data_IF_038150323305
#
_entry.id   IF_038150323305
#
_cell.length_a   1.000
_cell.length_b   1.000
_cell.length_c   1.000
_cell.angle_alpha   90.00
_cell.angle_beta   90.00
_cell.angle_gamma   90.00
#
_symmetry.space_group_name_H-M   'P 1'
#
loop_
_entity.id
_entity.type
_entity.pdbx_description
1 polymer ?
#
# COMPACT_ATOMS: atom_id res chain seq x y z
N UNK A 1 42.65 -4.33 -42.95
CA UNK A 1 42.00 -5.10 -42.63
C UNK A 1 42.73 -5.99 -41.68
N UNK A 2 42.11 -6.17 -40.24
CA UNK A 2 41.56 -6.28 -39.55
C UNK A 2 42.52 -6.11 -38.21
N UNK A 3 42.55 -5.55 -36.99
CA UNK A 3 43.09 -5.44 -35.87
C UNK A 3 42.46 -6.38 -34.71
N UNK A 4 42.35 -7.26 -34.65
CA UNK A 4 42.11 -7.58 -33.52
C UNK A 4 42.74 -8.00 -31.95
N UNK A 5 41.89 -6.90 -30.97
CA UNK A 5 41.78 -6.31 -30.04
C UNK A 5 41.64 -7.63 -28.75
N UNK A 6 43.17 -8.32 -28.64
CA UNK A 6 43.42 -9.18 -27.09
C UNK A 6 42.56 -8.96 -25.86
N UNK A 7 41.68 -8.97 -25.56
CA UNK A 7 41.34 -8.62 -24.53
C UNK A 7 42.18 -9.49 -23.44
N UNK A 8 42.65 -9.03 -23.17
CA UNK A 8 43.58 -9.97 -21.60
C UNK A 8 42.68 -10.32 -20.57
N UNK A 9 43.07 -11.64 -20.17
CA UNK A 9 42.30 -12.63 -19.65
C UNK A 9 41.65 -11.81 -17.64
N UNK A 10 42.99 -10.74 -17.34
CA UNK A 10 42.49 -9.97 -16.48
C UNK A 10 41.43 -8.98 -16.20
N UNK A 11 40.60 -8.63 -17.72
CA UNK A 11 39.38 -7.92 -17.06
C UNK A 11 38.38 -8.29 -17.56
N UNK A 12 37.99 -10.34 -17.64
CA UNK A 12 37.35 -10.88 -17.45
C UNK A 12 36.82 -11.49 -16.16
N UNK A 13 38.11 -11.47 -15.09
CA UNK A 13 37.98 -11.96 -14.02
C UNK A 13 37.84 -10.37 -13.15
N UNK A 14 38.44 -9.56 -13.44
CA UNK A 14 37.52 -8.25 -13.04
C UNK A 14 35.83 -7.96 -12.77
N UNK A 15 35.88 -7.79 -14.53
CA UNK A 15 34.53 -8.24 -14.97
C UNK A 15 33.22 -9.05 -13.79
N UNK A 16 33.42 -10.50 -13.79
CA UNK A 16 32.96 -11.02 -13.21
C UNK A 16 33.21 -10.93 -11.39
N UNK A 17 33.91 -10.58 -10.76
CA UNK A 17 34.08 -10.03 -9.39
C UNK A 17 33.10 -8.71 -9.17
N UNK A 18 33.45 -7.98 -10.42
CA UNK A 18 32.11 -6.78 -10.47
C UNK A 18 30.87 -7.12 -10.02
N UNK A 19 30.57 -7.94 -11.31
CA UNK A 19 29.15 -8.29 -11.46
C UNK A 19 28.87 -9.54 -9.78
N UNK A 20 29.73 -10.45 -9.44
CA UNK A 20 29.32 -10.70 -8.18
C UNK A 20 29.40 -9.91 -6.73
N UNK A 21 29.89 -8.43 -6.74
CA UNK A 21 29.85 -7.25 -5.90
C UNK A 21 28.13 -6.68 -6.51
N UNK A 22 27.66 -6.34 -7.68
CA UNK A 22 26.64 -5.60 -8.02
C UNK A 22 25.55 -7.12 -7.63
N UNK A 23 25.68 -8.15 -7.82
CA UNK A 23 24.54 -8.68 -7.56
C UNK A 23 24.36 -9.32 -5.91
N UNK A 24 25.11 -8.61 -5.15
CA UNK A 24 25.04 -8.26 -3.48
C UNK A 24 23.98 -7.35 -3.11
N UNK A 25 23.79 -6.36 -3.71
CA UNK A 25 23.29 -5.09 -3.92
C UNK A 25 21.77 -5.33 -3.98
N UNK A 26 21.46 -5.80 -3.05
CA UNK A 26 19.69 -6.25 -2.61
C UNK A 26 18.94 -4.98 -2.52
N UNK A 27 18.18 -4.36 -3.54
CA UNK A 27 17.92 -3.30 -3.42
C UNK A 27 17.15 -3.18 -2.19
N UNK A 28 16.96 -2.72 -0.99
CA UNK A 28 16.43 -2.48 0.34
C UNK A 28 15.11 -1.46 -0.06
N UNK A 29 13.81 -1.80 0.16
CA UNK A 29 13.12 -1.31 -0.02
C UNK A 29 12.76 0.36 1.06
N UNK A 30 13.01 1.27 0.33
CA UNK A 30 12.90 2.52 1.52
C UNK A 30 11.90 2.46 2.35
N UNK A 31 10.46 1.67 2.33
CA UNK A 31 9.27 1.65 2.61
C UNK A 31 9.23 0.07 3.10
N UNK A 32 9.07 0.17 4.54
CA UNK A 32 8.13 -1.15 5.38
C UNK A 32 7.23 -0.76 6.29
N UNK A 33 6.25 -1.28 6.11
CA UNK A 33 4.89 -1.57 7.37
C UNK A 33 5.49 -1.56 8.79
N UNK A 34 5.29 -1.04 9.93
CA UNK A 34 5.12 -1.19 11.02
C UNK A 34 4.68 -1.51 12.01
N UNK A 35 3.24 -1.32 11.42
CA UNK A 35 1.87 -1.86 12.28
C UNK A 35 1.01 -1.60 11.77
N UNK A 36 -0.12 -2.22 12.28
CA UNK A 36 -1.43 -2.06 11.81
C UNK A 36 -2.64 -2.44 12.88
N UNK A 37 -3.74 -1.04 12.98
CA UNK A 37 -4.67 -1.54 13.58
C UNK A 37 -6.16 -1.29 12.86
N UNK A 38 -6.77 -2.63 13.46
CA UNK A 38 -8.32 -2.39 12.47
C UNK A 38 -8.70 -2.44 13.60
N UNK A 39 -10.31 -1.15 13.66
CA UNK A 39 -11.23 -0.78 14.49
C UNK A 39 -12.49 -1.41 13.88
N UNK A 40 -13.06 -2.65 14.78
CA UNK A 40 -14.90 -2.64 13.72
C UNK A 40 -15.68 -1.76 14.78
N UNK A 41 -16.39 -0.70 14.05
CA UNK A 41 -17.44 0.55 14.68
C UNK A 41 -18.94 -0.46 14.96
N UNK A 42 -18.81 -1.42 13.78
CA UNK A 42 -20.57 -2.23 13.95
C UNK A 42 -19.83 -3.59 13.75
N UNK A 43 -19.80 -4.53 14.29
CA UNK A 43 -19.50 -5.63 14.21
C UNK A 43 -21.01 -6.68 13.20
N UNK A 44 -21.99 -5.97 13.65
CA UNK A 44 -23.12 -6.80 13.14
C UNK A 44 -23.00 -6.47 11.34
N UNK A 45 -22.37 -5.68 10.95
CA UNK A 45 -22.25 -4.98 9.68
C UNK A 45 -21.15 -5.51 8.96
N UNK A 46 -19.53 -5.76 9.58
CA UNK A 46 -18.51 -6.36 8.81
C UNK A 46 -17.60 -6.31 9.87
N UNK A 47 -16.59 -7.54 9.79
CA UNK A 47 -15.66 -8.14 10.72
C UNK A 47 -14.30 -8.09 9.76
N UNK A 48 -13.38 -7.96 10.57
CA UNK A 48 -11.72 -8.36 9.77
C UNK A 48 -11.68 -9.49 10.32
N UNK A 49 -11.77 -10.68 9.24
CA UNK A 49 -11.47 -11.66 9.45
C UNK A 49 -9.65 -11.93 9.26
N UNK A 50 -9.08 -11.10 8.79
CA UNK A 50 -7.62 -11.00 8.64
C UNK A 50 -7.51 -9.10 8.64
N UNK A 51 -5.83 -9.04 9.59
CA UNK A 51 -5.00 -7.79 10.20
C UNK A 51 -4.08 -7.84 10.42
N UNK A 52 -3.51 -8.51 9.40
CA UNK A 52 -1.80 -8.44 10.06
C UNK A 52 -0.76 -7.91 9.08
N UNK A 53 0.14 -8.03 9.50
CA UNK A 53 1.22 -7.79 8.78
C UNK A 53 2.25 -9.29 8.87
N UNK A 54 3.11 -9.58 7.78
CA UNK A 54 3.51 -10.91 7.57
C UNK A 54 4.60 -10.48 6.84
N UNK A 55 5.79 -11.00 8.07
CA UNK A 55 7.35 -10.79 7.23
C UNK A 55 7.21 -12.36 6.30
N UNK A 56 7.78 -11.80 4.82
CA UNK A 56 8.09 -12.51 3.62
C UNK A 56 9.08 -12.84 2.94
N UNK A 57 10.05 -11.91 3.76
CA UNK A 57 11.66 -12.18 2.87
C UNK A 57 12.30 -11.40 3.92
N UNK A 58 13.59 -11.59 3.58
CA UNK A 58 15.04 -10.50 5.10
C UNK A 58 14.35 -8.94 4.74
N UNK A 59 14.31 -8.35 5.79
CA UNK A 59 13.25 -7.17 5.78
C UNK A 59 12.41 -6.66 4.72
N UNK A 60 11.90 -7.68 4.17
CA UNK A 60 10.07 -7.72 3.79
C UNK A 60 9.26 -8.06 4.40
N UNK A 61 8.03 -7.11 4.29
CA UNK A 61 6.63 -7.17 5.16
C UNK A 61 6.11 -6.78 4.14
N UNK A 62 4.63 -7.87 4.19
CA UNK A 62 3.66 -7.71 3.31
C UNK A 62 2.33 -7.26 4.35
N UNK A 63 1.43 -6.54 3.98
CA UNK A 63 0.10 -6.47 4.32
C UNK A 63 -1.05 -7.26 4.36
N UNK A 64 -1.71 -7.68 5.24
CA UNK A 64 -2.99 -8.74 4.78
C UNK A 64 -4.25 -8.30 5.27
N UNK A 65 -5.05 -8.03 4.86
CA UNK A 65 -6.84 -7.59 5.81
C UNK A 65 -7.48 -8.51 4.54
N UNK A 66 -8.42 -8.98 5.25
CA UNK A 66 -9.54 -9.45 4.78
C UNK A 66 -10.85 -9.19 6.06
N UNK A 67 -12.08 -8.97 4.91
CA UNK A 67 -13.38 -8.23 5.59
C UNK A 67 -13.95 -8.84 5.35
N UNK A 68 -15.45 -9.40 6.45
CA UNK A 68 -16.66 -10.09 6.25
C UNK A 68 -17.19 -9.29 6.11
N UNK A 69 -18.30 -8.75 5.13
CA UNK A 69 -19.46 -8.20 4.87
C UNK A 69 -20.49 -9.14 5.72
N UNK A 70 -21.29 -8.85 6.68
CA UNK A 70 -22.57 -9.60 7.08
C UNK A 70 -23.89 -8.70 6.85
N UNK A 71 -24.24 -7.61 6.53
CA UNK A 71 -24.60 -6.85 5.33
C UNK A 71 -24.42 -7.02 4.14
N UNK A 72 -24.94 -7.42 3.26
CA UNK A 72 -24.74 -7.17 1.78
C UNK A 72 -26.17 -7.28 1.09
N UNK A 73 -26.10 -7.01 -0.22
CA UNK A 73 -25.23 -6.25 -0.74
C UNK A 73 -24.96 -4.36 -0.30
N UNK A 74 -23.27 -4.11 0.10
CA UNK A 74 -23.31 -2.77 0.43
C UNK A 74 -23.63 -1.82 -0.98
N UNK A 75 -24.89 -0.63 -1.18
CA UNK A 75 -24.83 -0.01 -2.38
C UNK A 75 -24.59 1.51 -2.23
N UNK A 76 -24.33 1.82 -0.31
CA UNK A 76 -23.65 3.29 -0.56
C UNK A 76 -22.17 3.17 0.59
N UNK A 77 -21.43 3.69 0.37
CA UNK A 77 -20.37 3.45 1.00
C UNK A 77 -19.04 4.26 1.17
N UNK A 78 -18.62 5.30 1.76
CA UNK A 78 -18.54 6.35 1.56
C UNK A 78 -16.66 6.23 2.69
N UNK A 79 -15.44 6.66 1.84
CA UNK A 79 -14.11 6.67 2.28
C UNK A 79 -13.40 7.84 2.73
N UNK A 80 -13.41 7.95 4.14
CA UNK A 80 -11.98 9.04 4.45
C UNK A 80 -10.66 8.55 4.31
N UNK A 81 -9.90 9.34 3.84
CA UNK A 81 -8.18 8.81 3.95
C UNK A 81 -7.57 10.25 4.32
N UNK A 82 -6.57 9.70 5.71
CA UNK A 82 -5.87 10.52 5.89
C UNK A 82 -4.52 10.39 6.25
N UNK A 83 -4.01 11.05 5.92
CA UNK A 83 -2.01 11.15 6.11
C UNK A 83 -1.57 11.79 6.67
N UNK A 84 -1.15 11.08 7.96
CA UNK A 84 -0.39 11.39 8.87
C UNK A 84 1.59 11.88 9.06
N UNK A 85 2.28 12.54 9.58
CA UNK A 85 3.58 12.21 9.34
C UNK A 85 4.06 12.71 10.98
N UNK A 86 4.99 11.25 11.81
CA UNK A 86 5.31 12.09 12.77
C UNK A 86 6.62 12.62 12.81
N UNK A 87 6.34 13.56 14.24
CA UNK A 87 6.96 14.63 14.58
C UNK A 87 7.12 14.53 15.97
N UNK A 88 6.64 15.52 16.89
CA UNK A 88 6.38 15.09 18.30
C UNK A 88 5.19 14.89 18.41
N UNK A 89 4.54 13.48 17.88
CA UNK A 89 2.89 12.99 17.65
C UNK A 89 2.88 13.22 16.05
N UNK A 90 2.04 12.12 15.76
CA UNK A 90 1.46 12.57 14.16
C UNK A 90 0.61 13.80 14.05
N UNK A 91 1.08 14.03 12.59
CA UNK A 91 0.33 15.65 12.98
C UNK A 91 -0.41 15.12 11.16
N UNK A 92 -1.11 16.00 10.90
CA UNK A 92 -1.62 15.87 9.30
C UNK A 92 -0.57 16.66 8.54
N UNK A 93 -0.65 15.68 7.46
CA UNK A 93 0.83 16.07 6.33
C UNK A 93 0.71 16.51 5.37
N UNK A 94 -0.39 15.52 4.52
CA UNK A 94 -0.32 15.78 3.20
C UNK A 94 -1.89 16.11 2.38
N UNK A 95 -3.42 14.60 3.01
CA UNK A 95 -4.51 14.75 2.49
C UNK A 95 -5.22 14.64 3.33
N UNK A 96 -6.25 14.58 3.65
CA UNK A 96 -7.28 14.21 4.60
C UNK A 96 -8.90 14.79 3.29
N UNK A 97 -9.54 13.98 2.78
CA UNK A 97 -10.50 13.94 2.84
C UNK A 97 -11.65 12.67 2.04
N UNK A 98 -12.67 13.14 1.60
CA UNK A 98 -13.52 12.00 1.37
C UNK A 98 -14.43 11.79 0.44
N UNK A 99 -14.83 10.10 -0.34
CA UNK A 99 -14.90 10.16 -1.41
C UNK A 99 -16.20 8.82 -0.93
N UNK A 100 -17.29 9.28 -1.92
CA UNK A 100 -18.49 8.22 -2.10
C UNK A 100 -17.52 7.04 -2.83
N UNK A 101 -17.58 5.79 -2.63
CA UNK A 101 -16.76 4.50 -3.34
C UNK A 101 -17.71 4.13 -4.30
N UNK A 102 -18.82 4.09 -4.62
CA UNK A 102 -19.77 3.85 -5.74
C UNK A 102 -19.18 4.76 -6.73
N UNK A 103 -19.34 5.94 -6.41
CA UNK A 103 -18.82 7.00 -7.43
C UNK A 103 -17.62 7.16 -8.05
N UNK A 104 -16.55 6.59 -7.09
CA UNK A 104 -15.33 6.80 -7.82
C UNK A 104 -15.41 5.61 -8.51
N UNK A 105 -15.70 4.38 -8.03
CA UNK A 105 -15.39 3.30 -9.28
C UNK A 105 -16.29 3.27 -10.24
N UNK A 106 -17.13 4.20 -10.38
CA UNK A 106 -17.82 4.65 -11.55
C UNK A 106 -17.58 5.59 -12.50
N UNK A 107 -16.62 6.45 -11.70
CA UNK A 107 -15.35 7.37 -11.99
C UNK A 107 -13.94 7.76 -12.04
N UNK A 108 -13.09 6.72 -11.74
CA UNK A 108 -11.65 7.00 -10.73
C UNK A 108 -11.41 8.41 -10.97
N UNK A 109 -10.97 8.72 -12.65
CA UNK A 109 -10.36 10.50 -12.82
C UNK A 109 -10.98 11.61 -12.51
N UNK A 110 -12.59 11.47 -11.86
CA UNK A 110 -13.12 12.34 -10.65
C UNK A 110 -12.27 12.46 -9.45
N UNK A 111 -11.46 11.85 -9.10
CA UNK A 111 -10.44 11.36 -7.70
C UNK A 111 -9.49 11.10 -7.82
N UNK A 112 -8.59 11.64 -8.28
CA UNK A 112 -7.20 11.70 -8.74
C UNK A 112 -6.40 11.47 -7.66
N UNK A 113 -6.60 11.70 -6.36
CA UNK A 113 -5.65 11.71 -4.83
C UNK A 113 -6.20 9.72 -4.58
N UNK A 114 -7.87 9.82 -4.58
CA UNK A 114 -8.10 8.48 -4.49
C UNK A 114 -7.52 7.04 -5.47
N UNK A 115 -7.68 8.19 -6.43
CA UNK A 115 -7.04 6.81 -7.45
C UNK A 115 -5.72 6.52 -7.45
N UNK A 116 -4.54 7.66 -7.48
CA UNK A 116 -3.28 7.37 -6.75
C UNK A 116 -2.91 6.42 -5.81
N UNK A 117 -3.76 6.15 -4.67
CA UNK A 117 -4.02 6.04 -3.58
C UNK A 117 -4.41 4.51 -3.44
N UNK A 118 -5.61 4.26 -4.44
CA UNK A 118 -6.26 3.00 -4.46
C UNK A 118 -5.25 2.17 -5.88
N UNK A 119 -4.44 2.91 -6.94
CA UNK A 119 -3.62 1.82 -7.32
C UNK A 119 -2.36 1.17 -6.61
N UNK A 120 -2.07 1.78 -5.44
CA UNK A 120 -0.96 1.24 -4.79
C UNK A 120 -1.51 0.07 -4.58
N UNK A 121 -2.39 -0.76 -4.18
CA UNK A 121 -2.90 -1.70 -3.77
C UNK A 121 -4.58 -2.63 -4.48
N UNK A 122 -4.15 -2.02 -5.56
CA UNK A 122 -5.33 -2.56 -6.48
C UNK A 122 -5.37 -3.97 -6.83
N UNK A 123 -3.78 -4.23 -7.24
CA UNK A 123 -3.20 -5.39 -8.09
C UNK A 123 -2.90 -6.52 -6.75
N UNK A 124 -2.98 -5.91 -5.56
CA UNK A 124 -3.08 -7.35 -4.34
C UNK A 124 -4.34 -6.99 -3.84
N UNK A 125 -5.51 -6.63 -4.21
CA UNK A 125 -6.90 -6.67 -4.17
C UNK A 125 -8.08 -7.32 -4.99
N UNK A 126 -9.10 -7.59 -4.26
CA UNK A 126 -10.62 -7.73 -5.05
C UNK A 126 -11.51 -6.75 -5.39
N UNK A 127 -10.96 -5.31 -5.22
CA UNK A 127 -11.55 -4.03 -4.87
C UNK A 127 -12.08 -3.57 -6.55
N UNK A 128 -11.46 -4.46 -7.26
CA UNK A 128 -11.57 -4.03 -8.43
C UNK A 128 -13.09 -4.28 -9.71
N UNK A 129 -13.76 -3.82 -9.11
CA UNK A 129 -15.30 -3.63 -9.83
C UNK A 129 -15.94 -2.60 -9.38
N UNK A 130 -17.09 -2.28 -9.90
CA UNK A 130 -18.23 -1.26 -9.79
C UNK A 130 -18.81 -2.17 -8.65
N UNK A 131 -19.42 -1.48 -7.92
CA UNK A 131 -20.54 -1.40 -6.63
C UNK A 131 -21.98 -2.59 -7.10
N UNK A 132 -22.53 -2.70 -6.47
CA UNK A 132 -22.76 -3.26 -4.81
C UNK A 132 -21.69 -3.86 -4.86
N UNK A 133 -20.71 -4.30 -3.44
CA UNK A 133 -20.25 -5.60 -3.22
C UNK A 133 -21.55 -5.94 -1.69
N UNK A 134 -21.01 -7.34 -2.44
CA UNK A 134 -21.43 -8.97 -1.55
C UNK A 134 -20.69 -9.28 -0.99
N UNK A 135 -19.30 -9.37 -1.58
CA UNK A 135 -18.26 -10.44 -1.05
C UNK A 135 -17.42 -10.47 -0.67
N UNK A 136 -16.69 -10.87 0.12
CA UNK A 136 -15.28 -10.86 1.27
C UNK A 136 -14.56 -10.08 0.33
N UNK A 137 -14.43 -8.59 1.20
CA UNK A 137 -13.21 -7.76 0.79
C UNK A 137 -11.92 -8.49 0.76
N UNK A 138 -10.74 -8.25 -0.06
CA UNK A 138 -9.83 -8.77 0.10
C UNK A 138 -8.68 -7.89 0.16
N UNK A 139 -7.44 -7.83 0.79
CA UNK A 139 -5.77 -6.96 0.37
C UNK A 139 -4.91 -8.49 0.57
N UNK A 140 -4.36 -8.92 -0.06
CA UNK A 140 -3.16 -10.07 -0.48
C UNK A 140 -2.09 -9.34 0.05
N UNK A 141 -1.13 -9.97 0.49
CA UNK A 141 0.64 -10.41 0.36
C UNK A 141 1.05 -8.65 -0.58
N UNK A 142 0.51 -7.38 -0.07
CA UNK A 142 0.70 -5.78 -0.33
C UNK A 142 2.61 -5.65 0.31
N UNK A 143 2.70 -5.63 -0.27
CA UNK A 143 4.31 -4.93 0.22
C UNK A 143 4.75 -3.41 -0.89
N UNK A 144 4.89 -2.45 0.06
CA UNK A 144 5.37 -1.48 -0.43
C UNK A 144 6.60 -1.23 -0.90
N UNK A 145 6.70 -0.48 -2.25
CA UNK A 145 7.69 -0.05 -3.08
C UNK A 145 7.64 1.30 -3.19
N UNK A 146 8.92 1.58 -3.57
CA UNK A 146 9.53 3.12 -4.16
C UNK A 146 8.28 3.64 -4.97
N UNK A 147 8.16 2.52 -6.02
CA UNK A 147 7.10 3.41 -7.27
C UNK A 147 5.59 3.83 -6.64
N UNK A 148 4.93 3.19 -5.89
CA UNK A 148 3.74 3.58 -5.08
C UNK A 148 3.86 5.04 -4.69
N UNK A 149 5.15 5.40 -4.30
CA UNK A 149 4.87 6.94 -2.93
C UNK A 149 5.70 7.87 -4.34
N UNK A 150 6.27 7.77 -5.31
CA UNK A 150 6.89 8.40 -6.25
C UNK A 150 6.37 9.74 -6.42
N UNK A 151 4.76 9.87 -6.37
CA UNK A 151 3.77 11.25 -6.60
C UNK A 151 3.74 12.14 -4.72
N UNK A 152 4.48 11.27 -4.12
CA UNK A 152 4.38 11.94 -2.71
C UNK A 152 5.55 12.74 -2.32
N UNK A 153 5.55 13.89 -1.74
CA UNK A 153 7.19 14.73 -1.34
C UNK A 153 6.94 13.90 0.16
N UNK A 154 7.32 12.59 0.35
CA UNK A 154 8.25 12.00 1.42
C UNK A 154 9.32 12.35 2.15
N UNK A 155 9.62 12.32 3.35
CA UNK A 155 10.86 12.55 3.19
C UNK A 155 11.09 11.32 4.86
N UNK A 156 12.05 11.18 4.83
CA UNK A 156 12.46 10.48 6.47
C UNK A 156 11.72 10.29 7.39
N UNK A 157 10.68 9.73 7.86
CA UNK A 157 9.67 9.66 8.66
C UNK A 157 8.73 8.38 9.10
N UNK A 158 8.66 8.19 10.30
CA UNK A 158 7.53 6.90 10.22
C UNK A 158 6.30 7.92 9.91
N UNK A 159 4.72 7.22 9.38
CA UNK A 159 4.07 7.54 8.44
C UNK A 159 2.59 7.07 9.19
N UNK A 160 1.56 7.59 9.38
CA UNK A 160 0.05 6.78 9.40
C UNK A 160 -1.04 7.21 8.05
N UNK A 161 -1.23 6.40 7.55
CA UNK A 161 -2.28 6.01 6.84
C UNK A 161 -3.52 5.62 7.48
N UNK A 162 -4.69 6.54 7.05
CA UNK A 162 -5.86 6.36 8.25
C UNK A 162 -7.27 6.62 7.00
N UNK A 163 -7.90 5.76 7.16
CA UNK A 163 -8.62 4.90 6.62
C UNK A 163 -10.16 4.77 7.25
N UNK A 164 -11.10 5.77 7.27
CA UNK A 164 -12.66 5.40 7.93
C UNK A 164 -13.43 5.14 6.54
N UNK A 165 -13.97 3.91 6.73
CA UNK A 165 -14.82 3.41 5.77
C UNK A 165 -16.74 3.80 6.96
N UNK A 166 -17.26 4.33 5.78
CA UNK A 166 -18.69 4.47 6.57
C UNK A 166 -19.41 3.81 5.56
N UNK A 167 -20.65 3.23 5.76
CA UNK A 167 -21.63 3.01 4.95
C UNK A 167 -23.03 3.04 5.49
N UNK A 168 -24.02 3.65 4.35
CA UNK A 168 -25.03 4.56 5.00
C UNK A 168 -25.03 5.46 6.06
N UNK A 169 -23.73 6.09 6.23
CA UNK A 169 -23.87 7.33 7.05
C UNK A 169 -23.09 7.08 7.93
N UNK A 170 -23.18 5.52 8.39
CA UNK A 170 -22.46 5.22 9.99
C UNK A 170 -21.05 4.63 9.49
N UNK A 171 -20.13 4.91 10.65
CA UNK A 171 -18.84 4.80 10.56
C UNK A 171 -18.78 2.74 10.83
N UNK A 172 -18.41 2.27 9.94
CA UNK A 172 -18.20 0.45 9.66
C UNK A 172 -16.86 -0.15 10.75
N UNK A 173 -15.95 0.89 9.96
CA UNK A 173 -14.79 0.13 10.55
C UNK A 173 -13.45 1.79 10.15
N UNK A 174 -12.55 1.44 10.78
CA UNK A 174 -11.55 2.12 10.41
C UNK A 174 -9.86 1.61 10.87
N UNK A 175 -9.30 2.10 9.71
CA UNK A 175 -7.88 1.21 9.22
C UNK A 175 -6.59 2.08 9.71
N UNK A 176 -5.88 1.96 10.17
CA UNK A 176 -4.50 2.59 11.03
C UNK A 176 -3.49 1.65 9.80
N UNK A 177 -2.98 1.88 9.46
CA UNK A 177 -1.60 1.66 8.89
C UNK A 177 -0.62 2.34 9.34
N UNK A 178 0.44 1.81 9.85
CA UNK A 178 2.00 2.46 10.24
C UNK A 178 2.88 1.81 8.88
N UNK A 179 3.92 3.09 8.57
CA UNK A 179 5.01 2.40 7.97
C UNK A 179 6.05 3.35 8.28
N UNK A 180 7.06 3.00 8.17
CA UNK A 180 8.66 4.10 7.91
C UNK A 180 9.08 4.16 6.08
N UNK A 181 9.48 5.66 6.24
CA UNK A 181 10.74 5.66 4.66
C UNK A 181 11.95 5.94 5.46
N UNK A 182 13.16 4.78 4.83
CA UNK A 182 13.98 5.51 5.16
C UNK A 182 14.85 5.66 3.85
N UNK A 183 15.64 6.89 3.60
CA UNK A 183 16.38 6.92 2.67
C UNK A 183 17.91 6.42 1.83
#
# INVERSE_FOLDING_TARGET
MSRFRVITLGNIQLFLNLALLFGLVQAKSSFKFTNIKCLEHDVSFSRFEICRLKVVGRDVVSLNIKVRLYKSPVTNSTVNLAFYKKSNGFKPFLYNGTADVCAFFANRQRYPIFKIIFDMFVRNSNLNHTCPYSDVLAVEELVLNEGMFRYFPLSEAEYLFKAKVYAYNDLKATLEIYFYRKD
#
